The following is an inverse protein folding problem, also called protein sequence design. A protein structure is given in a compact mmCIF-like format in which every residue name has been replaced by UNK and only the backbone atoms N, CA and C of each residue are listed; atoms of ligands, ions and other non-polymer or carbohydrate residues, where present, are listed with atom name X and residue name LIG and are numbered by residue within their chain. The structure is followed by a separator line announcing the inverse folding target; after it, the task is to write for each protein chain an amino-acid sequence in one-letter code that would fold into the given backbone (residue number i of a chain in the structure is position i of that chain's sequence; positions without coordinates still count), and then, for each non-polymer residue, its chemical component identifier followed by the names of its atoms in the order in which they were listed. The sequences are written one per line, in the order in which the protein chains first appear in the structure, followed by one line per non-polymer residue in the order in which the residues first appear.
data_IF_955158055979
#
_entry.id   IF_955158055979
#
_cell.length_a   1.000
_cell.length_b   1.000
_cell.length_c   1.000
_cell.angle_alpha   90.00
_cell.angle_beta   90.00
_cell.angle_gamma   90.00
#
_symmetry.space_group_name_H-M   'P 1'
#
loop_
_entity.id
_entity.type
_entity.pdbx_description
1 polymer ?
#
# COMPACT_ATOMS: atom_id res chain seq x y z
N UNK A 1 -11.47 18.22 -9.22
CA UNK A 1 -12.22 17.12 -8.79
C UNK A 1 -13.57 17.02 -9.59
N UNK A 2 -13.18 15.72 -10.45
CA UNK A 2 -15.18 15.22 -11.27
C UNK A 2 -15.89 14.34 -10.74
N UNK A 3 -16.83 14.46 -9.82
CA UNK A 3 -17.45 13.06 -8.97
C UNK A 3 -18.28 12.45 -9.73
N UNK A 4 -18.56 12.83 -11.20
CA UNK A 4 -19.64 12.22 -12.02
C UNK A 4 -19.58 10.96 -12.69
N UNK A 5 -19.02 9.84 -12.41
CA UNK A 5 -18.96 8.83 -13.50
C UNK A 5 -20.25 7.22 -12.53
N UNK A 6 -20.98 7.08 -13.24
CA UNK A 6 -22.27 5.62 -13.29
C UNK A 6 -21.35 4.38 -12.23
N UNK A 7 -19.99 4.18 -12.04
CA UNK A 7 -19.16 3.37 -11.58
C UNK A 7 -18.06 3.02 -10.36
N UNK A 8 -18.97 4.27 -9.68
CA UNK A 8 -18.01 4.54 -8.45
C UNK A 8 -16.19 5.07 -9.05
N UNK A 9 -15.99 5.82 -10.13
CA UNK A 9 -14.98 5.92 -10.53
C UNK A 9 -14.30 7.31 -10.10
N UNK A 10 -13.51 7.59 -9.35
CA UNK A 10 -13.09 9.17 -9.52
C UNK A 10 -11.71 9.67 -10.43
N UNK A 11 -11.94 11.09 -10.99
CA UNK A 11 -10.60 11.52 -11.92
C UNK A 11 -10.39 12.30 -11.06
N UNK A 12 -9.17 12.23 -11.21
CA UNK A 12 -8.06 13.66 -10.49
C UNK A 12 -7.91 14.45 -11.72
N UNK A 13 -8.11 16.02 -12.01
CA UNK A 13 -7.27 16.34 -12.89
C UNK A 13 -5.92 17.77 -12.50
N UNK A 14 -5.02 17.31 -12.54
CA UNK A 14 -4.15 18.33 -12.01
C UNK A 14 -3.94 19.08 -12.78
N UNK A 15 -4.10 20.58 -13.21
CA UNK A 15 -3.75 21.58 -13.32
C UNK A 15 -2.78 22.53 -13.26
N UNK A 16 -1.66 23.04 -13.90
CA UNK A 16 -0.38 23.76 -13.32
C UNK A 16 -1.15 25.17 -13.54
N UNK A 17 -1.21 26.06 -12.54
CA UNK A 17 -1.97 27.19 -12.66
C UNK A 17 -0.70 28.16 -12.75
N UNK A 18 -0.89 28.90 -13.64
CA UNK A 18 0.53 29.86 -13.09
C UNK A 18 1.78 29.87 -13.61
N UNK A 19 2.06 28.34 -14.15
CA UNK A 19 3.51 27.51 -14.33
C UNK A 19 4.25 28.47 -15.47
N UNK A 20 3.72 29.31 -16.26
CA UNK A 20 4.33 28.91 -17.79
C UNK A 20 4.38 28.07 -18.22
N UNK A 21 5.08 28.54 -19.39
CA UNK A 21 6.14 27.45 -20.53
C UNK A 21 7.37 27.92 -20.30
N UNK A 22 8.19 27.23 -20.00
CA UNK A 22 9.65 27.35 -20.06
C UNK A 22 10.20 25.53 -20.12
N UNK A 23 11.02 25.73 -21.01
CA UNK A 23 11.65 24.03 -21.37
C UNK A 23 12.36 23.40 -20.74
N UNK A 24 12.31 22.30 -20.72
CA UNK A 24 12.90 20.95 -19.58
C UNK A 24 14.46 21.93 -19.44
N UNK A 25 14.39 22.29 -18.33
CA UNK A 25 15.81 22.63 -17.54
C UNK A 25 15.93 23.89 -17.63
N UNK A 26 14.93 25.11 -18.08
CA UNK A 26 14.99 26.42 -16.74
C UNK A 26 14.04 26.25 -15.73
N UNK A 27 14.25 27.71 -15.01
CA UNK A 27 13.12 27.55 -13.64
C UNK A 27 11.88 27.73 -13.96
N UNK A 28 11.04 26.40 -14.69
CA UNK A 28 9.50 26.87 -14.83
C UNK A 28 9.25 25.37 -14.09
N UNK A 29 7.72 25.85 -13.44
CA UNK A 29 6.82 24.79 -12.71
C UNK A 29 8.00 23.65 -12.26
N UNK A 30 7.75 23.83 -10.76
CA UNK A 30 8.44 22.55 -9.65
C UNK A 30 7.11 21.81 -9.10
N UNK A 31 5.81 22.40 -9.41
CA UNK A 31 4.54 22.15 -8.72
C UNK A 31 4.07 21.06 -8.42
N UNK A 32 4.13 20.13 -9.65
CA UNK A 32 3.43 19.05 -9.53
C UNK A 32 4.93 18.35 -9.92
N UNK A 33 4.88 16.72 -8.79
CA UNK A 33 5.75 16.00 -9.21
C UNK A 33 4.90 14.63 -9.43
N UNK A 34 4.51 14.46 -11.00
CA UNK A 34 3.60 13.38 -11.46
C UNK A 34 3.80 11.90 -10.78
N UNK A 35 5.32 11.88 -10.72
CA UNK A 35 5.63 10.76 -9.99
C UNK A 35 5.34 10.45 -8.78
N UNK A 36 5.02 11.01 -8.04
CA UNK A 36 4.89 10.96 -6.67
C UNK A 36 3.27 11.08 -6.90
N UNK A 37 2.66 11.43 -7.44
CA UNK A 37 1.12 11.89 -7.44
C UNK A 37 0.68 10.61 -7.23
N UNK A 38 1.23 9.70 -8.85
CA UNK A 38 0.84 8.16 -9.04
C UNK A 38 1.50 7.28 -8.18
N UNK A 39 2.48 7.42 -7.29
CA UNK A 39 2.95 6.21 -6.19
C UNK A 39 1.69 6.90 -4.82
N UNK A 40 1.53 8.25 -4.80
CA UNK A 40 0.36 8.09 -3.34
C UNK A 40 -0.98 7.66 -4.24
N UNK A 41 -1.59 7.53 -5.02
CA UNK A 41 -2.31 7.21 -5.82
C UNK A 41 -2.81 5.50 -5.30
N UNK A 42 -1.26 4.93 -5.92
CA UNK A 42 -1.28 3.53 -6.05
C UNK A 42 -1.21 2.85 -4.30
N UNK A 43 -0.32 4.03 -3.46
CA UNK A 43 -0.34 3.08 -2.13
C UNK A 43 -1.57 3.10 -1.22
N UNK A 44 -2.78 3.81 -1.79
CA UNK A 44 -4.23 3.73 -1.16
C UNK A 44 -4.35 1.97 -1.26
N UNK A 45 -4.02 1.45 -2.17
CA UNK A 45 -4.47 0.01 -3.15
C UNK A 45 -3.41 -1.22 -2.90
N UNK A 46 -1.94 -0.73 -2.09
CA UNK A 46 -0.85 -1.88 -1.83
C UNK A 46 -0.98 -2.29 -0.50
N UNK A 47 -0.68 -3.65 -0.13
CA UNK A 47 -0.47 -3.84 1.10
C UNK A 47 0.97 -4.19 1.57
N UNK A 48 1.26 -4.26 2.50
CA UNK A 48 2.55 -4.62 3.13
C UNK A 48 2.77 -6.03 3.43
N UNK A 49 2.96 -6.99 2.66
CA UNK A 49 3.04 -8.37 3.36
C UNK A 49 3.53 -8.36 4.71
N UNK A 50 3.00 -9.12 5.65
CA UNK A 50 3.35 -9.49 7.06
C UNK A 50 2.16 -7.94 7.92
N UNK A 51 1.77 -7.47 7.33
CA UNK A 51 1.22 -5.96 7.82
C UNK A 51 -0.06 -6.24 7.86
N UNK A 52 -1.04 -6.86 8.45
CA UNK A 52 -2.22 -7.29 8.77
C UNK A 52 -3.40 -5.88 9.74
N UNK A 53 -2.43 -5.02 10.05
CA UNK A 53 -3.21 -4.09 11.07
C UNK A 53 -2.94 -2.89 9.74
N UNK A 54 -2.63 -3.13 8.72
CA UNK A 54 -2.12 -1.56 7.68
C UNK A 54 -1.44 -0.59 8.26
N UNK A 55 -1.04 -0.38 9.31
CA UNK A 55 -0.13 0.78 9.76
C UNK A 55 0.88 1.03 9.35
N UNK A 56 1.34 0.24 8.76
CA UNK A 56 2.85 0.45 7.90
C UNK A 56 3.83 -0.48 8.31
N UNK A 57 4.25 -0.79 9.73
CA UNK A 57 5.48 -1.68 10.20
C UNK A 57 4.72 -3.09 10.01
N UNK A 58 5.67 -3.92 10.40
CA UNK A 58 5.72 -5.20 10.70
C UNK A 58 6.15 -5.17 12.03
N UNK A 59 5.18 -5.89 12.76
CA UNK A 59 5.79 -5.94 14.38
C UNK A 59 4.67 -6.85 14.72
N UNK A 60 5.27 -7.03 16.20
CA UNK A 60 4.59 -8.21 16.67
C UNK A 60 3.28 -8.59 16.78
N UNK A 61 2.48 -7.04 16.70
CA UNK A 61 0.55 -6.94 17.10
C UNK A 61 0.57 -7.78 15.60
N UNK A 62 1.09 -7.67 13.97
CA UNK A 62 0.85 -8.63 13.10
C UNK A 62 1.25 -10.08 13.39
N UNK A 63 1.88 -10.86 14.49
CA UNK A 63 2.35 -11.91 14.41
C UNK A 63 0.66 -12.24 15.59
N UNK A 64 0.66 -11.16 16.21
CA UNK A 64 -0.74 -11.71 17.36
C UNK A 64 -2.03 -11.99 16.36
N UNK A 65 -2.02 -11.00 15.65
CA UNK A 65 -3.13 -10.91 14.54
C UNK A 65 -3.36 -12.34 13.99
N UNK A 66 -2.58 -12.78 13.21
CA UNK A 66 -2.25 -14.23 12.09
C UNK A 66 -2.67 -15.46 13.39
N UNK A 67 -2.55 -15.02 14.28
CA UNK A 67 -2.66 -16.15 15.53
C UNK A 67 -4.07 -16.35 15.46
N UNK A 68 -5.22 -15.08 15.90
CA UNK A 68 -6.82 -15.69 15.58
C UNK A 68 -6.77 -15.91 14.56
N UNK A 69 -6.05 -15.55 12.67
CA UNK A 69 -6.34 -16.15 11.19
C UNK A 69 -6.38 -17.90 12.07
N UNK A 70 -5.48 -18.22 12.50
CA UNK A 70 -5.08 -19.68 12.92
C UNK A 70 -5.99 -20.46 13.41
N UNK A 71 -6.60 -19.86 14.45
CA UNK A 71 -7.50 -20.47 15.40
C UNK A 71 -8.89 -19.93 14.96
N UNK A 72 -9.05 -18.96 13.87
CA UNK A 72 -10.54 -18.68 13.29
C UNK A 72 -10.48 -20.09 11.85
N UNK A 73 -9.41 -20.61 11.67
CA UNK A 73 -9.28 -20.90 10.39
C UNK A 73 -9.25 -20.15 8.75
N UNK A 74 -9.46 -18.95 9.00
CA UNK A 74 -9.25 -17.98 8.24
C UNK A 74 -8.29 -17.72 7.28
N UNK A 75 -8.23 -17.29 6.31
CA UNK A 75 -7.00 -17.13 4.91
C UNK A 75 -7.18 -15.45 4.85
N UNK A 76 -5.78 -15.12 4.64
CA UNK A 76 -5.27 -13.86 4.15
C UNK A 76 -3.88 -13.95 3.77
N UNK A 77 -4.50 -13.84 2.26
CA UNK A 77 -3.08 -13.91 1.54
C UNK A 77 -2.28 -12.49 1.75
N UNK A 78 -2.27 -11.70 2.74
CA UNK A 78 -1.80 -10.17 3.57
C UNK A 78 -0.01 -11.52 4.08
N UNK A 79 -1.00 -12.41 5.10
CA UNK A 79 0.05 -13.08 6.12
C UNK A 79 0.06 -14.83 5.70
N UNK A 80 0.21 -15.49 4.12
CA UNK A 80 0.40 -16.10 3.49
C UNK A 80 2.05 -16.29 3.21
N UNK A 81 2.67 -15.98 4.27
CA UNK A 81 4.01 -15.78 4.25
C UNK A 81 5.10 -16.78 2.69
N UNK A 82 5.17 -17.71 3.14
CA UNK A 82 5.31 -18.90 2.46
C UNK A 82 4.51 -19.36 0.81
N UNK A 83 3.80 -18.64 0.90
CA UNK A 83 2.27 -18.69 -0.27
C UNK A 83 2.39 -20.63 -0.49
N UNK A 84 1.73 -21.16 0.31
CA UNK A 84 1.52 -22.71 0.33
C UNK A 84 -0.37 -22.47 0.57
N UNK A 85 -0.39 -21.49 0.11
CA UNK A 85 -2.16 -21.24 0.42
C UNK A 85 -3.02 -21.99 1.69
N UNK A 86 -1.68 -21.70 3.23
CA UNK A 86 -2.54 -22.09 4.31
C UNK A 86 -1.70 -21.14 5.22
N UNK A 87 -2.74 -20.75 6.37
CA UNK A 87 -2.07 -19.84 7.62
C UNK A 87 -2.02 -20.57 8.20
N UNK A 88 -0.58 -20.85 9.05
CA UNK A 88 -0.08 -21.90 9.78
C UNK A 88 1.38 -21.16 10.61
N UNK A 89 1.67 -21.70 11.52
CA UNK A 89 2.87 -21.40 12.42
C UNK A 89 4.09 -21.00 11.80
N UNK A 90 4.08 -21.58 10.36
CA UNK A 90 5.55 -21.10 9.87
C UNK A 90 5.27 -19.71 9.28
N UNK A 91 4.41 -19.34 8.92
CA UNK A 91 3.81 -17.73 8.33
C UNK A 91 4.08 -17.12 9.42
N UNK A 92 3.88 -17.41 11.07
CA UNK A 92 4.00 -16.50 11.61
C UNK A 92 5.54 -16.34 11.81
N UNK A 93 6.48 -17.24 12.17
CA UNK A 93 7.73 -17.46 12.05
C UNK A 93 8.42 -16.58 11.03
N UNK A 94 8.07 -16.84 10.13
CA UNK A 94 8.46 -16.13 8.45
C UNK A 94 8.10 -13.99 9.46
N UNK A 95 7.12 -13.92 9.89
CA UNK A 95 6.84 -12.74 10.09
C UNK A 95 7.96 -12.62 11.64
N UNK A 96 8.33 -13.24 12.56
CA UNK A 96 8.84 -12.99 13.66
C UNK A 96 10.42 -12.87 13.11
N UNK A 97 11.17 -13.51 11.96
CA UNK A 97 12.23 -13.33 11.06
C UNK A 97 12.32 -12.00 10.38
N UNK A 98 11.17 -11.58 9.62
CA UNK A 98 11.19 -9.83 9.41
C UNK A 98 11.28 -9.11 10.75
N UNK A 99 10.33 -9.22 11.55
CA UNK A 99 10.84 -8.71 13.12
C UNK A 99 12.45 -8.75 13.69
N UNK A 100 12.86 -9.31 13.52
CA UNK A 100 14.64 -9.78 14.23
C UNK A 100 15.86 -9.10 13.35
N UNK A 101 15.18 -8.81 12.09
CA UNK A 101 16.49 -8.83 10.23
C UNK A 101 15.98 -7.28 10.00
#
# INVERSE_FOLDING_TARGET
RYFDCNDNAEVWLYEVVNGGHDWPGSYGNMDINASEEIWSFFSQYTFNLGDINNDGSIDVLDAIAVVNLVLNGEYSVIVDMNYDGTINVLDIVEIIYIILN
#
